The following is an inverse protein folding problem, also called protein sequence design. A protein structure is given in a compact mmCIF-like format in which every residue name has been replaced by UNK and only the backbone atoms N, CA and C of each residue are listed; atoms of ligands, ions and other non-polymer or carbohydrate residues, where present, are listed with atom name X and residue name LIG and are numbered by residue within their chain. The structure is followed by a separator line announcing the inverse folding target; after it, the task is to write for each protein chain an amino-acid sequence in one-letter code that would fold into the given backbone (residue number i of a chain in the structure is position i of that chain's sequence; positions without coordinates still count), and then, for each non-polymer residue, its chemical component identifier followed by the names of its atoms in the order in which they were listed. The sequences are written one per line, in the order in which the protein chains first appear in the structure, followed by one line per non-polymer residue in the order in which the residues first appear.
data_IF_390397018467
#
_entry.id   IF_390397018467
#
_cell.length_a   1.000
_cell.length_b   1.000
_cell.length_c   1.000
_cell.angle_alpha   90.00
_cell.angle_beta   90.00
_cell.angle_gamma   90.00
#
_symmetry.space_group_name_H-M   'P 1'
#
loop_
_entity.id
_entity.type
_entity.pdbx_description
1 polymer ?
#
# COMPACT_ATOMS: atom_id res chain seq x y z
N UNK A 1 18.02 7.29 -2.21
CA UNK A 1 16.62 7.03 -3.14
C UNK A 1 15.84 6.07 -2.23
N UNK A 2 15.31 5.78 -1.30
CA UNK A 2 14.64 4.89 -0.80
C UNK A 2 12.90 4.65 -1.04
N UNK A 3 12.31 3.71 -2.25
CA UNK A 3 11.09 3.44 -2.64
C UNK A 3 10.82 2.37 -1.57
N UNK A 4 10.07 2.52 -0.38
CA UNK A 4 10.02 1.86 0.38
C UNK A 4 8.30 1.80 1.03
N UNK A 5 7.97 0.46 0.19
CA UNK A 5 6.28 0.25 0.58
C UNK A 5 6.33 -0.17 1.71
N UNK A 6 5.50 -0.08 2.54
CA UNK A 6 5.02 -0.77 4.10
C UNK A 6 3.94 -1.44 3.34
N UNK A 7 3.90 -2.99 3.69
CA UNK A 7 2.77 -4.16 3.50
C UNK A 7 2.38 -3.95 5.37
N UNK A 8 1.36 -3.69 5.60
CA UNK A 8 1.20 -3.43 7.18
C UNK A 8 0.35 -4.28 7.53
N UNK A 9 0.31 -5.48 7.90
CA UNK A 9 -0.37 -6.90 8.65
C UNK A 9 -0.15 -6.17 10.38
N UNK A 10 -1.32 -6.16 9.88
CA UNK A 10 -1.93 -6.16 11.81
C UNK A 10 -3.49 -5.97 11.69
N UNK A 11 -3.84 -7.46 12.63
CA UNK A 11 -4.89 -7.72 13.47
C UNK A 11 -5.91 -8.92 12.48
N UNK A 12 -5.43 -10.27 12.57
CA UNK A 12 -6.25 -11.36 13.24
C UNK A 12 -5.64 -12.53 13.55
N UNK A 13 -4.20 -12.73 13.49
CA UNK A 13 -3.83 -13.99 13.73
C UNK A 13 -2.74 -13.75 14.94
N UNK A 14 -3.07 -13.53 16.23
CA UNK A 14 -2.00 -13.29 16.85
C UNK A 14 -2.32 -14.73 17.47
N UNK A 15 -3.26 -15.39 17.84
CA UNK A 15 -3.41 -15.96 18.51
C UNK A 15 -2.52 -17.72 18.60
N UNK A 16 -3.09 -17.67 16.67
CA UNK A 16 -2.85 -18.87 16.85
C UNK A 16 -1.45 -19.00 15.88
N UNK A 17 -0.38 -18.05 15.79
CA UNK A 17 1.31 -17.99 15.49
C UNK A 17 1.92 -17.67 16.68
N UNK A 18 1.25 -17.30 17.78
CA UNK A 18 2.22 -18.04 19.48
C UNK A 18 2.41 -19.32 19.39
N UNK A 19 1.10 -20.37 18.67
CA UNK A 19 1.41 -21.23 19.24
C UNK A 19 1.88 -22.18 18.08
N UNK A 20 2.25 -21.31 16.51
CA UNK A 20 2.92 -22.59 15.87
C UNK A 20 4.62 -21.72 16.09
N UNK A 21 4.63 -20.53 16.80
CA UNK A 21 6.61 -20.03 16.71
C UNK A 21 7.00 -20.53 18.22
N UNK A 22 5.95 -20.85 19.25
CA UNK A 22 6.58 -21.29 20.68
C UNK A 22 7.70 -22.54 20.25
N UNK A 23 9.20 -22.22 20.73
CA UNK A 23 10.06 -23.13 20.74
C UNK A 23 10.59 -22.93 19.61
N UNK A 24 10.17 -22.41 17.98
CA UNK A 24 10.95 -22.21 16.63
C UNK A 24 12.08 -21.19 16.80
N UNK A 25 11.87 -20.20 17.36
CA UNK A 25 12.87 -19.16 17.89
C UNK A 25 12.95 -18.73 19.03
N UNK A 26 12.93 -19.05 20.01
CA UNK A 26 12.46 -18.50 21.19
C UNK A 26 11.48 -17.78 22.05
N UNK A 27 10.38 -17.26 21.05
CA UNK A 27 9.70 -16.20 20.80
C UNK A 27 8.52 -17.02 22.30
N UNK A 28 8.06 -15.83 22.86
CA UNK A 28 7.32 -16.54 24.56
C UNK A 28 5.82 -17.39 24.44
N UNK A 29 5.27 -17.85 24.87
CA UNK A 29 4.19 -18.39 24.60
C UNK A 29 3.05 -17.36 25.23
N UNK A 30 3.53 -16.23 25.31
CA UNK A 30 2.77 -15.23 25.63
C UNK A 30 2.34 -14.46 24.79
N UNK A 31 1.54 -13.37 24.81
CA UNK A 31 1.27 -11.93 23.48
C UNK A 31 2.82 -11.67 23.40
N UNK A 32 3.07 -11.41 22.36
CA UNK A 32 4.00 -10.66 21.96
C UNK A 32 4.16 -9.52 21.74
N UNK A 33 5.39 -9.15 22.65
CA UNK A 33 5.20 -6.98 23.02
C UNK A 33 5.54 -6.67 21.75
N UNK A 34 6.33 -7.11 20.57
CA UNK A 34 6.68 -6.49 19.50
C UNK A 34 5.53 -6.77 18.65
N UNK A 35 4.45 -7.18 18.30
CA UNK A 35 3.05 -7.55 17.83
C UNK A 35 2.41 -5.58 17.41
N UNK A 36 2.75 -5.03 18.38
CA UNK A 36 2.44 -3.50 18.53
C UNK A 36 3.36 -2.63 17.56
N UNK A 37 4.32 -2.91 17.84
CA UNK A 37 5.77 -2.35 17.03
C UNK A 37 5.79 -1.38 15.67
N UNK A 38 5.00 -2.40 15.06
CA UNK A 38 4.79 -1.60 13.28
C UNK A 38 4.12 -0.51 13.24
N UNK A 39 2.49 -0.62 15.14
CA UNK A 39 2.05 0.45 14.92
C UNK A 39 2.26 1.68 15.72
N UNK A 40 3.41 1.37 16.91
CA UNK A 40 4.47 2.66 17.57
C UNK A 40 5.00 3.51 16.76
N UNK A 41 5.46 2.34 15.91
CA UNK A 41 6.81 3.41 14.60
C UNK A 41 5.91 3.95 13.36
N UNK A 42 5.02 3.78 12.78
CA UNK A 42 4.47 3.83 11.71
C UNK A 42 3.19 4.45 11.62
N UNK A 43 2.34 4.29 13.03
CA UNK A 43 1.20 5.26 13.53
C UNK A 43 0.05 4.75 12.86
N UNK A 44 -0.02 3.83 12.41
CA UNK A 44 -1.15 3.16 11.11
C UNK A 44 -1.79 3.75 10.12
N UNK A 45 -3.34 4.15 10.65
CA UNK A 45 -3.83 5.13 9.59
C UNK A 45 -3.48 6.64 9.91
N UNK A 46 -3.46 6.95 11.06
CA UNK A 46 -3.67 8.65 11.41
C UNK A 46 -2.02 9.34 11.00
N UNK A 47 -1.02 8.49 10.81
CA UNK A 47 0.41 9.35 10.09
C UNK A 47 0.13 9.34 8.58
N UNK A 48 -0.74 8.66 8.03
CA UNK A 48 -0.70 8.50 6.55
C UNK A 48 -1.00 9.95 5.87
N UNK A 49 -2.42 10.75 7.02
CA UNK A 49 -2.94 12.38 7.08
C UNK A 49 -1.09 13.06 7.17
N UNK A 50 0.05 13.13 7.50
CA UNK A 50 1.07 13.72 8.13
C UNK A 50 2.29 13.12 6.76
N UNK A 51 1.94 12.58 6.06
CA UNK A 51 2.73 11.85 5.07
C UNK A 51 2.71 12.47 3.46
N UNK A 52 3.54 12.65 2.84
CA UNK A 52 3.80 13.50 1.46
C UNK A 52 4.37 12.66 0.57
N UNK A 53 3.71 13.13 -0.51
CA UNK A 53 5.05 12.04 -1.33
C UNK A 53 4.41 10.76 -2.09
N UNK A 54 3.18 10.34 -2.22
CA UNK A 54 3.03 9.00 -1.51
C UNK A 54 1.89 8.21 -2.72
N UNK A 55 2.25 7.86 -3.48
CA UNK A 55 1.48 6.55 -4.64
C UNK A 55 1.07 5.28 -3.46
N UNK A 56 0.01 4.73 -3.19
CA UNK A 56 -0.22 3.25 -2.55
C UNK A 56 -1.23 2.96 -4.09
N UNK A 57 -0.46 2.09 -4.72
CA UNK A 57 -1.09 1.10 -5.53
C UNK A 57 -1.86 0.06 -5.36
N UNK A 58 -3.12 -0.24 -5.39
CA UNK A 58 -3.71 -1.77 -5.09
C UNK A 58 -4.50 -2.24 -6.15
N UNK A 59 -4.18 -3.35 -6.43
CA UNK A 59 -4.89 -4.04 -7.44
C UNK A 59 -6.15 -4.70 -6.81
N UNK A 60 -7.45 -4.46 -7.22
CA UNK A 60 -8.55 -5.24 -6.59
C UNK A 60 -8.84 -7.26 -6.63
N UNK A 61 -8.06 -7.31 -7.68
CA UNK A 61 -7.72 -9.03 -7.38
C UNK A 61 -6.70 -9.50 -6.52
N UNK A 62 -5.77 -8.55 -5.80
CA UNK A 62 -5.29 -8.91 -5.28
C UNK A 62 -5.85 -9.26 -3.49
N UNK A 63 -5.97 -10.09 -2.91
CA UNK A 63 -6.33 -10.14 -1.74
C UNK A 63 -5.92 -9.46 -0.42
N UNK A 64 -4.69 -9.50 -1.10
CA UNK A 64 -3.66 -7.71 0.02
C UNK A 64 -4.35 -6.74 -0.03
N UNK A 65 -4.85 -6.49 -0.99
CA UNK A 65 -5.40 -4.48 -0.90
C UNK A 65 -6.57 -4.65 0.29
N UNK A 66 -6.80 -5.43 0.70
CA UNK A 66 -8.32 -5.29 2.00
C UNK A 66 -7.71 -4.59 3.08
N UNK A 67 -6.48 -4.60 2.87
CA UNK A 67 -5.57 -4.10 4.28
C UNK A 67 -4.61 -2.82 3.41
N UNK A 68 -5.33 -2.28 2.20
CA UNK A 68 -4.52 -1.48 1.40
C UNK A 68 -4.83 0.11 2.19
N UNK A 69 -4.52 1.35 1.68
CA UNK A 69 -4.47 2.41 1.89
C UNK A 69 -5.67 3.16 0.67
N UNK A 70 -7.34 3.48 1.38
CA UNK A 70 -8.39 3.78 0.23
C UNK A 70 -8.28 5.59 0.68
N UNK A 71 -9.30 6.36 -0.18
CA UNK A 71 -10.09 7.72 0.39
C UNK A 71 -10.82 6.84 0.95
N UNK A 72 -12.05 7.84 1.61
CA UNK A 72 -13.17 7.66 2.02
C UNK A 72 -14.20 6.82 2.05
N UNK A 73 -14.01 6.39 0.32
CA UNK A 73 -15.35 5.64 -0.31
C UNK A 73 -14.72 4.10 -0.31
N UNK A 74 -13.68 3.93 0.27
CA UNK A 74 -12.82 2.61 -0.16
C UNK A 74 -12.40 2.30 -1.31
N UNK A 75 -11.87 0.92 -1.35
CA UNK A 75 -11.96 0.53 -3.11
C UNK A 75 -13.54 0.62 -3.82
N UNK A 76 -13.51 1.53 -4.50
CA UNK A 76 -14.65 1.59 -5.13
C UNK A 76 -14.09 0.99 -6.67
N UNK A 77 -14.82 0.14 -7.16
CA UNK A 77 -14.61 -0.81 -8.11
C UNK A 77 -14.54 0.56 -9.82
N UNK A 78 -14.10 1.09 -10.12
CA UNK A 78 -13.77 2.10 -11.71
C UNK A 78 -13.22 1.17 -12.63
N UNK A 79 -13.58 1.77 -13.64
CA UNK A 79 -13.48 0.73 -15.40
C UNK A 79 -11.83 1.40 -15.38
N UNK A 80 -10.77 0.84 -15.17
CA UNK A 80 -9.61 1.11 -15.43
C UNK A 80 -9.13 1.61 -14.06
N UNK A 81 -7.93 2.73 -14.52
CA UNK A 81 -7.10 3.07 -12.92
C UNK A 81 -8.06 3.95 -12.44
N UNK A 82 -8.14 4.36 -11.27
CA UNK A 82 -9.05 5.06 -10.26
C UNK A 82 -8.11 5.54 -9.60
N UNK A 83 -8.27 7.20 -9.33
CA UNK A 83 -7.17 8.04 -8.41
C UNK A 83 -7.75 8.32 -7.23
N UNK A 84 -7.77 7.88 -5.87
CA UNK A 84 -8.87 8.27 -5.01
C UNK A 84 -7.32 9.56 -4.19
N UNK A 85 -7.79 10.85 -3.51
CA UNK A 85 -7.24 11.72 -3.05
C UNK A 85 -7.05 10.94 -1.31
N UNK A 86 -6.39 10.57 -0.87
CA UNK A 86 -5.95 10.10 0.54
C UNK A 86 -6.08 11.46 1.52
N UNK A 87 -5.12 12.31 1.13
CA UNK A 87 -4.73 13.54 2.17
C UNK A 87 -5.69 14.97 1.50
N UNK A 88 -5.75 15.96 2.31
CA UNK A 88 -6.42 17.31 2.22
C UNK A 88 -5.53 17.52 0.74
N UNK A 89 -4.66 17.99 0.80
CA UNK A 89 -3.42 18.51 -0.02
C UNK A 89 -3.04 18.25 -1.14
N UNK A 90 -4.19 16.55 -1.67
CA UNK A 90 -3.49 15.67 -2.51
C UNK A 90 -2.33 15.42 -3.13
N UNK A 91 -1.49 15.61 -1.54
CA UNK A 91 0.37 14.53 -1.70
C UNK A 91 0.37 13.06 -2.01
N UNK A 92 -0.59 12.30 -0.95
CA UNK A 92 -0.97 10.65 -1.13
C UNK A 92 -1.86 10.61 -1.64
N UNK A 93 -2.24 9.97 -2.88
CA UNK A 93 -3.04 8.87 -3.39
C UNK A 93 -3.11 7.89 -3.06
N UNK A 94 -4.19 7.15 -3.23
CA UNK A 94 -4.50 5.47 -3.54
C UNK A 94 -5.01 5.59 -5.22
N UNK A 95 -4.23 4.25 -5.31
CA UNK A 95 -4.37 4.26 -7.12
C UNK A 95 -5.03 2.70 -7.39
N UNK A 96 -6.32 2.86 -7.81
CA UNK A 96 -6.52 1.47 -8.03
C UNK A 96 -6.66 0.79 -8.75
N UNK A 97 -6.53 -0.57 -9.23
CA UNK A 97 -6.61 -1.14 -10.84
C UNK A 97 -6.86 -2.47 -10.41
N UNK A 98 -8.17 -1.86 -11.72
CA UNK A 98 -9.47 -3.25 -11.36
C UNK A 98 -9.32 -4.34 -11.88
N UNK A 99 -8.08 -4.91 -13.05
CA UNK A 99 -7.68 -5.79 -13.36
C UNK A 99 -6.13 -6.08 -12.52
N UNK A 100 -5.68 -5.32 -11.73
CA UNK A 100 -4.79 -5.41 -11.15
C UNK A 100 -4.96 -6.56 -9.67
N UNK A 101 -3.50 -7.86 -10.36
CA UNK A 101 -3.34 -8.63 -9.17
C UNK A 101 -2.41 -7.93 -8.14
N UNK A 102 -1.53 -9.08 -7.24
CA UNK A 102 -0.85 -8.57 -6.41
C UNK A 102 0.46 -7.65 -6.55
N UNK A 103 0.09 -6.27 -6.82
CA UNK A 103 1.31 -5.24 -7.60
C UNK A 103 1.70 -4.91 -8.78
N UNK A 104 1.02 -5.77 -9.52
CA UNK A 104 1.31 -5.74 -11.01
C UNK A 104 2.13 -4.64 -11.82
N UNK A 105 1.48 -3.49 -11.21
CA UNK A 105 2.01 -2.43 -11.75
C UNK A 105 3.70 -2.31 -11.97
N UNK A 106 4.37 -2.84 -10.77
CA UNK A 106 5.80 -3.16 -10.49
C UNK A 106 6.37 -3.73 -11.76
N UNK A 107 5.55 -4.86 -12.25
CA UNK A 107 6.31 -5.68 -13.36
C UNK A 107 6.74 -5.40 -14.11
N UNK A 108 7.39 -5.75 -15.15
CA UNK A 108 8.27 -5.48 -16.54
C UNK A 108 6.97 -5.56 -17.81
N UNK A 109 6.63 -4.03 -18.45
CA UNK A 109 5.30 -4.25 -19.58
C UNK A 109 5.54 -5.41 -20.55
N UNK A 110 4.11 -5.87 -20.51
CA UNK A 110 3.31 -6.99 -21.46
C UNK A 110 2.37 -6.39 -22.21
N UNK A 111 3.04 -6.69 -23.97
CA UNK A 111 1.77 -6.59 -25.11
C UNK A 111 -0.09 -6.76 -24.22
N UNK A 112 0.04 -7.45 -23.43
CA UNK A 112 -1.16 -8.09 -22.57
C UNK A 112 -1.52 -7.82 -21.52
N UNK A 113 -0.56 -7.04 -21.20
CA UNK A 113 -0.90 -5.78 -19.74
C UNK A 113 -2.35 -5.00 -20.19
N UNK A 114 -3.83 -5.65 -18.81
CA UNK A 114 -4.75 -4.89 -19.07
C UNK A 114 -4.34 -3.20 -18.94
N UNK A 115 -5.63 -2.42 -20.27
CA UNK A 115 -5.17 -0.80 -19.80
C UNK A 115 -5.13 -0.17 -18.41
N UNK A 116 -5.53 -0.04 -17.35
CA UNK A 116 -5.77 -0.25 -16.22
C UNK A 116 -4.45 -0.36 -15.79
N UNK A 117 -3.46 -1.18 -16.20
CA UNK A 117 -1.74 -1.07 -15.57
C UNK A 117 -1.35 -0.09 -16.50
N UNK A 118 -1.49 -0.13 -17.58
CA UNK A 118 -0.78 1.59 -18.60
C UNK A 118 -1.20 2.31 -17.56
N UNK A 119 -2.28 3.12 -17.44
CA UNK A 119 -3.18 4.02 -17.18
C UNK A 119 -2.14 3.97 -15.72
N UNK A 120 -2.18 3.77 -14.81
CA UNK A 120 -1.69 3.53 -13.73
C UNK A 120 -0.08 3.98 -13.69
N UNK A 121 0.61 3.03 -14.49
CA UNK A 121 2.25 3.23 -14.82
C UNK A 121 2.34 4.59 -14.97
N UNK A 122 1.31 5.48 -16.40
CA UNK A 122 2.11 6.56 -16.36
C UNK A 122 1.21 7.59 -15.61
N UNK A 123 0.91 7.40 -14.71
CA UNK A 123 -0.09 7.90 -13.32
C UNK A 123 1.44 8.60 -12.04
N UNK A 124 1.97 6.94 -11.53
CA UNK A 124 2.90 7.06 -11.04
C UNK A 124 4.24 8.13 -12.18
N UNK A 125 4.41 7.64 -12.90
CA UNK A 125 5.40 8.06 -13.68
C UNK A 125 5.32 10.19 -13.49
N UNK A 126 4.17 10.60 -13.73
CA UNK A 126 3.61 11.88 -13.66
C UNK A 126 3.91 12.42 -12.21
N UNK A 127 3.55 11.63 -10.90
CA UNK A 127 4.13 11.96 -9.79
C UNK A 127 5.24 11.85 -9.53
N UNK A 128 6.13 10.89 -9.77
CA UNK A 128 7.59 10.93 -9.33
C UNK A 128 8.35 12.07 -10.57
N UNK A 129 7.87 12.34 -11.78
CA UNK A 129 8.37 13.54 -12.26
C UNK A 129 7.72 14.80 -11.58
N UNK A 130 7.30 15.04 -11.08
CA UNK A 130 6.27 16.39 -10.07
C UNK A 130 7.46 16.27 -9.18
N UNK A 131 7.77 15.26 -8.17
CA UNK A 131 8.21 15.47 -7.01
C UNK A 131 10.00 15.61 -7.33
N UNK A 132 10.33 15.31 -8.20
CA UNK A 132 11.40 15.55 -8.84
C UNK A 132 11.81 17.28 -8.86
N UNK A 133 10.98 17.67 -10.31
CA UNK A 133 10.53 18.90 -10.25
C UNK A 133 10.49 19.89 -9.21
N UNK A 134 9.42 19.48 -8.37
CA UNK A 134 9.31 20.24 -7.03
C UNK A 134 10.83 20.37 -5.76
N UNK A 135 11.76 19.19 -6.28
CA UNK A 135 13.05 19.11 -5.64
C UNK A 135 13.92 19.72 -5.95
N UNK A 136 13.93 19.91 -7.21
CA UNK A 136 15.16 20.18 -8.10
C UNK A 136 15.04 22.04 -8.19
N UNK A 137 13.73 22.60 -7.95
CA UNK A 137 13.30 24.08 -8.13
C UNK A 137 13.41 25.11 -6.78
#
# INVERSE_FOLDING_TARGET
MYVCMYSMYVCMYVRMYVCMCIGLFGVPAKQDPWSQWPSALYGLKDSVAQSSNIVFSNGLLDPWSSAGVYGSNGPEPGAGATVQNVTRDGSVIALILDLGAHHLDLFFSDPNDPPCVTEARAIEEGHIKAWLEDYYN
#
